data_IF_603769623311
#
_entry.id   IF_603769623311
#
_cell.length_a   1.000
_cell.length_b   1.000
_cell.length_c   1.000
_cell.angle_alpha   90.00
_cell.angle_beta   90.00
_cell.angle_gamma   90.00
#
_symmetry.space_group_name_H-M   'P 1'
#
loop_
_entity.id
_entity.type
_entity.pdbx_description
1 polymer ?
#
# COMPACT_ATOMS: atom_id res chain seq x y z
N UNK A 1 13.31 -17.18 -10.02
CA UNK A 1 12.08 -16.38 -9.62
C UNK A 1 12.86 -14.95 -9.91
N UNK A 2 11.83 -14.70 -11.46
CA UNK A 2 12.33 -13.55 -12.66
C UNK A 2 11.96 -12.08 -11.32
N UNK A 3 13.00 -11.94 -11.19
CA UNK A 3 13.16 -10.32 -10.56
C UNK A 3 12.37 -8.81 -11.76
N UNK A 4 12.45 -9.31 -12.81
CA UNK A 4 12.04 -8.58 -14.13
C UNK A 4 10.43 -8.25 -13.94
N UNK A 5 9.54 -8.85 -13.65
CA UNK A 5 8.15 -8.60 -12.95
C UNK A 5 7.46 -7.91 -11.88
N UNK A 6 8.46 -8.67 -10.20
CA UNK A 6 8.29 -7.82 -9.43
C UNK A 6 8.93 -6.50 -8.82
N UNK A 7 9.66 -5.77 -9.93
CA UNK A 7 10.16 -4.46 -9.67
C UNK A 7 9.31 -3.24 -10.60
N UNK A 8 8.50 -3.93 -11.28
CA UNK A 8 7.83 -2.53 -12.16
C UNK A 8 6.90 -2.19 -10.87
N UNK A 9 5.98 -3.10 -10.03
CA UNK A 9 4.73 -2.84 -9.24
C UNK A 9 5.32 -1.83 -7.89
N UNK A 10 6.72 -1.99 -7.94
CA UNK A 10 7.71 -0.86 -6.74
C UNK A 10 7.79 0.35 -7.35
N UNK A 11 8.67 0.00 -8.72
CA UNK A 11 8.64 1.22 -9.40
C UNK A 11 7.29 2.52 -9.72
N UNK A 12 6.42 1.90 -9.94
CA UNK A 12 5.03 2.41 -10.16
C UNK A 12 4.55 2.78 -8.99
N UNK A 13 4.65 2.20 -7.69
CA UNK A 13 4.51 2.80 -6.69
C UNK A 13 5.08 3.94 -6.33
N UNK A 14 6.48 3.62 -6.51
CA UNK A 14 7.65 4.68 -5.78
C UNK A 14 7.38 5.79 -6.62
N UNK A 15 7.29 5.92 -7.47
CA UNK A 15 6.83 7.07 -8.41
C UNK A 15 5.39 7.96 -8.47
N UNK A 16 4.29 7.20 -7.97
CA UNK A 16 3.43 7.76 -8.02
C UNK A 16 3.33 8.66 -6.14
N UNK A 17 4.19 7.96 -5.51
CA UNK A 17 4.30 7.98 -3.80
C UNK A 17 4.82 9.45 -4.17
N UNK A 18 6.16 9.17 -4.68
CA UNK A 18 6.99 10.45 -4.63
C UNK A 18 6.02 11.79 -5.70
N UNK A 19 5.99 11.24 -6.69
CA UNK A 19 5.14 12.61 -7.46
C UNK A 19 3.94 13.17 -6.45
N UNK A 20 2.93 12.29 -6.39
CA UNK A 20 2.03 13.00 -5.32
C UNK A 20 2.40 13.51 -3.70
N UNK A 21 3.85 13.65 -3.29
CA UNK A 21 3.92 13.97 -2.27
C UNK A 21 4.43 15.32 -2.80
N UNK A 22 5.11 15.86 -3.89
CA UNK A 22 5.46 17.05 -4.40
C UNK A 22 4.33 18.12 -4.72
N UNK A 23 3.33 17.02 -4.66
CA UNK A 23 1.82 18.52 -5.22
C UNK A 23 1.27 18.10 -3.22
N UNK A 24 1.50 17.57 -3.48
CA UNK A 24 0.76 17.78 -1.63
C UNK A 24 0.88 19.16 -1.15
N UNK A 25 1.99 20.15 -1.57
CA UNK A 25 2.03 21.33 -0.84
C UNK A 25 1.02 22.35 -1.34
N UNK A 26 0.36 22.02 -1.90
CA UNK A 26 -0.94 22.45 -2.72
C UNK A 26 -2.25 22.72 -1.58
N UNK A 27 -2.76 23.91 -0.78
CA UNK A 27 -3.31 23.98 0.83
C UNK A 27 -4.13 22.68 0.52
N UNK A 28 -5.30 22.56 -0.65
CA UNK A 28 -6.47 21.30 -0.90
C UNK A 28 -5.88 20.44 -0.52
N UNK A 29 -4.80 19.89 -0.94
CA UNK A 29 -4.65 18.92 -0.83
C UNK A 29 -3.70 17.62 0.28
N UNK A 30 -2.83 18.77 0.77
CA UNK A 30 -2.24 18.59 2.37
C UNK A 30 -3.35 17.65 3.19
N UNK A 31 -4.81 17.96 3.30
CA UNK A 31 -5.03 16.96 4.31
C UNK A 31 -5.30 15.67 4.24
N UNK A 32 -5.52 15.45 2.67
CA UNK A 32 -5.46 14.29 2.42
C UNK A 32 -4.17 13.57 2.02
N UNK A 33 -3.74 14.00 2.11
CA UNK A 33 -1.86 13.38 1.97
C UNK A 33 -1.69 12.77 2.85
N UNK A 34 -1.93 13.36 5.02
CA UNK A 34 -1.47 12.80 5.81
C UNK A 34 -2.52 11.79 5.77
N UNK A 35 -3.65 11.43 5.24
CA UNK A 35 -3.83 10.05 5.24
C UNK A 35 -3.07 8.67 4.27
N UNK A 36 -2.88 9.19 3.36
CA UNK A 36 -1.64 8.59 2.37
C UNK A 36 -0.38 7.93 3.26
N UNK A 37 -0.49 8.79 3.81
CA UNK A 37 1.01 8.67 4.54
C UNK A 37 1.15 7.92 5.81
N UNK A 38 -0.54 7.24 5.72
CA UNK A 38 -0.42 6.06 7.32
C UNK A 38 -0.45 4.87 6.39
N UNK A 39 -0.37 4.79 5.45
CA UNK A 39 -0.04 3.34 4.58
C UNK A 39 1.22 2.78 5.07
N UNK A 40 2.56 3.78 4.80
CA UNK A 40 3.41 3.32 5.39
C UNK A 40 3.55 2.55 6.51
N UNK A 41 2.36 2.85 7.30
CA UNK A 41 2.55 2.05 9.25
C UNK A 41 2.36 0.61 8.85
N UNK A 42 1.74 0.06 7.66
CA UNK A 42 2.29 -1.41 7.60
C UNK A 42 4.05 -1.81 7.20
N UNK A 43 4.44 -0.68 6.83
CA UNK A 43 5.74 -1.14 6.18
C UNK A 43 7.00 -1.35 7.39
N UNK A 44 7.24 -1.11 7.72
CA UNK A 44 8.29 -1.62 9.56
C UNK A 44 7.65 -3.19 9.52
N UNK A 45 6.47 -3.71 9.43
CA UNK A 45 6.42 -5.00 9.85
C UNK A 45 6.70 -5.74 8.26
N UNK A 46 6.76 -5.51 7.31
CA UNK A 46 7.21 -5.93 6.12
C UNK A 46 8.78 -6.19 6.28
N UNK A 47 9.66 -5.10 6.44
CA UNK A 47 10.60 -5.05 6.89
C UNK A 47 11.77 -5.78 7.84
N UNK A 48 10.59 -5.89 8.76
CA UNK A 48 11.02 -6.61 10.00
C UNK A 48 11.06 -8.59 9.19
N UNK A 49 9.87 -8.48 8.50
CA UNK A 49 9.55 -9.96 7.87
C UNK A 49 10.56 -10.49 6.98
N UNK A 50 11.15 -9.37 6.25
CA UNK A 50 12.38 -9.71 5.10
C UNK A 50 13.62 -9.60 5.74
N UNK A 51 14.10 -9.17 7.27
CA UNK A 51 15.07 -9.37 7.98
C UNK A 51 14.87 -10.32 8.43
N UNK A 52 13.76 -10.92 8.63
CA UNK A 52 13.45 -12.82 9.23
C UNK A 52 14.56 -13.54 8.69
N UNK A 53 13.67 -13.81 7.69
CA UNK A 53 14.39 -14.54 6.45
C UNK A 53 15.60 -14.07 6.11
N UNK A 54 16.48 -12.77 6.49
CA UNK A 54 17.35 -12.71 6.12
C UNK A 54 18.45 -13.26 7.18
N UNK A 55 17.94 -13.29 8.16
CA UNK A 55 18.67 -13.97 9.29
C UNK A 55 18.65 -15.25 9.69
N UNK A 56 17.92 -16.37 8.90
CA UNK A 56 17.54 -17.77 8.86
C UNK A 56 16.89 -17.93 10.24
N UNK A 57 15.49 -17.15 10.00
CA UNK A 57 14.58 -17.53 11.08
C UNK A 57 13.11 -18.00 10.41
N UNK A 58 13.17 -18.00 8.96
CA UNK A 58 12.26 -18.60 8.47
C UNK A 58 11.25 -19.74 8.67
N UNK A 59 10.48 -19.32 8.61
CA UNK A 59 9.15 -20.13 9.39
C UNK A 59 9.02 -20.15 11.30
N UNK A 60 10.18 -19.27 11.50
CA UNK A 60 9.89 -19.01 13.27
C UNK A 60 8.41 -18.44 13.59
N UNK A 61 8.18 -18.81 15.11
CA UNK A 61 7.44 -18.41 16.16
C UNK A 61 7.16 -16.71 15.59
N UNK A 62 8.74 -16.10 15.89
CA UNK A 62 8.38 -14.58 16.06
C UNK A 62 8.41 -13.75 14.55
N UNK A 63 8.03 -14.79 13.39
CA UNK A 63 7.93 -14.03 12.07
C UNK A 63 6.74 -14.46 11.65
N UNK A 64 6.74 -15.69 12.36
CA UNK A 64 5.09 -16.07 12.27
C UNK A 64 3.69 -15.03 13.18
N UNK A 65 4.17 -14.65 14.44
CA UNK A 65 3.85 -13.13 15.03
C UNK A 65 4.09 -11.74 14.16
N UNK A 66 5.23 -11.81 13.74
CA UNK A 66 5.24 -10.39 12.89
C UNK A 66 4.32 -10.28 11.84
N UNK A 67 4.40 -11.68 11.07
CA UNK A 67 3.36 -11.63 10.05
C UNK A 67 1.83 -11.39 10.23
N UNK A 68 1.22 -12.24 11.22
CA UNK A 68 0.02 -11.75 11.48
C UNK A 68 0.12 -10.35 11.96
N UNK A 69 0.92 -9.20 12.52
CA UNK A 69 0.90 -8.22 12.86
C UNK A 69 0.96 -7.21 11.13
N UNK A 70 1.98 -7.85 10.20
CA UNK A 70 2.05 -7.11 8.97
C UNK A 70 0.43 -7.01 8.32
N UNK A 71 0.12 -8.72 8.39
CA UNK A 71 -1.62 -8.78 7.93
C UNK A 71 -2.19 -7.49 8.70
N UNK A 72 -2.29 -7.53 9.62
CA UNK A 72 -3.84 -7.26 10.27
C UNK A 72 -3.54 -5.28 10.01
N UNK A 73 -1.76 -4.76 10.44
CA UNK A 73 -1.92 -3.50 9.89
C UNK A 73 -2.08 -3.22 8.70
N UNK A 74 -1.73 -4.21 7.54
CA UNK A 74 -2.09 -4.04 6.48
C UNK A 74 -3.69 -3.55 5.76
N UNK A 75 -4.37 -4.56 6.41
CA UNK A 75 -5.57 -4.49 6.39
C UNK A 75 -6.14 -3.12 6.26
N UNK A 76 -5.92 -2.89 7.81
CA UNK A 76 -6.22 -1.64 8.67
C UNK A 76 -6.22 -0.05 7.62
N UNK A 77 -4.34 -0.36 7.45
CA UNK A 77 -4.15 1.60 7.22
C UNK A 77 -4.22 1.31 5.40
N UNK A 78 -4.07 0.00 4.88
CA UNK A 78 -4.24 -0.19 3.29
C UNK A 78 -5.46 -0.32 2.64
N UNK A 79 -6.40 -1.17 3.43
CA UNK A 79 -7.52 -1.65 2.68
C UNK A 79 -8.81 -0.62 3.26
N UNK A 80 -8.82 -0.48 4.37
CA UNK A 80 -10.07 0.23 5.21
C UNK A 80 -9.03 1.47 5.14
N UNK A 81 -8.51 2.23 5.89
CA UNK A 81 -8.02 3.66 6.41
C UNK A 81 -7.62 4.50 4.63
N UNK A 82 -7.01 3.22 4.17
CA UNK A 82 -6.52 4.04 2.65
C UNK A 82 -7.75 4.15 1.57
N UNK A 83 -8.35 3.12 1.49
CA UNK A 83 -9.60 3.28 0.60
C UNK A 83 -10.42 4.23 0.82
N UNK A 84 -10.60 4.62 2.60
CA UNK A 84 -11.51 5.81 3.05
C UNK A 84 -11.28 6.96 2.42
N UNK A 85 -9.74 7.22 2.93
CA UNK A 85 -9.17 8.28 2.76
C UNK A 85 -9.08 9.17 1.02
N UNK A 86 -8.67 7.74 -0.16
CA UNK A 86 -9.10 7.74 -1.38
C UNK A 86 -10.07 8.29 -1.81
N UNK A 87 -11.01 7.55 -0.91
CA UNK A 87 -12.74 7.97 -1.44
C UNK A 87 -12.82 9.49 -1.66
N UNK A 88 -12.87 10.06 0.16
CA UNK A 88 -12.64 11.54 0.44
C UNK A 88 -11.64 12.66 -0.68
N UNK A 89 -10.53 12.19 -0.96
CA UNK A 89 -10.04 13.19 -1.75
C UNK A 89 -10.53 13.24 -2.88
N UNK A 90 -10.98 11.95 -3.97
CA UNK A 90 -12.08 11.59 -5.23
C UNK A 90 -13.32 12.90 -4.89
N UNK A 91 -13.77 12.45 -3.96
CA UNK A 91 -14.94 13.66 -3.93
C UNK A 91 -14.83 14.98 -3.89
N UNK A 92 -13.50 14.91 -2.29
CA UNK A 92 -13.11 16.49 -2.54
C UNK A 92 -12.63 17.41 -4.01
N UNK A 93 -11.96 16.61 -4.94
CA UNK A 93 -11.22 16.72 -6.26
C UNK A 93 -12.62 17.08 -7.22
N UNK A 94 -13.45 16.43 -7.10
CA UNK A 94 -14.76 16.42 -8.18
C UNK A 94 -15.71 17.61 -7.21
N UNK A 95 -15.51 18.08 -6.54
CA UNK A 95 -16.45 19.43 -5.34
C UNK A 95 -16.45 20.47 -6.23
N UNK A 96 -17.03 21.53 -5.77
CA UNK A 96 -17.05 23.18 -6.33
C UNK A 96 -15.92 23.41 -5.42
N UNK A 97 -15.64 22.95 -4.22
CA UNK A 97 -14.36 23.26 -3.51
C UNK A 97 -12.69 23.20 -4.35
N UNK A 98 -12.77 22.80 -5.14
CA UNK A 98 -11.70 22.18 -5.97
C UNK A 98 -12.06 22.60 -7.72
N UNK A 99 -12.87 23.90 -8.25
CA UNK A 99 -12.81 24.19 -8.80
C UNK A 99 -11.81 24.52 -10.09
N UNK A 100 -10.61 25.69 -9.01
CA UNK A 100 -9.55 26.34 -9.30
C UNK A 100 -8.86 24.76 -9.49
N UNK A 101 -8.46 23.85 -9.36
CA UNK A 101 -7.73 23.38 -10.00
C UNK A 101 -7.78 22.87 -11.16
N UNK A 102 -6.36 22.67 -12.06
CA UNK A 102 -7.06 22.29 -13.37
C UNK A 102 -7.50 20.55 -13.27
N UNK A 103 -8.06 20.52 -14.24
CA UNK A 103 -8.49 19.35 -15.02
C UNK A 103 -7.37 18.10 -15.11
N UNK A 104 -6.50 18.01 -15.00
CA UNK A 104 -4.85 17.43 -15.35
C UNK A 104 -4.37 16.62 -14.14
N UNK A 105 -4.59 17.65 -13.05
CA UNK A 105 -4.39 17.12 -11.58
C UNK A 105 -5.14 16.25 -11.07
N UNK A 106 -6.84 16.45 -11.16
CA UNK A 106 -7.62 16.38 -11.00
C UNK A 106 -7.86 14.64 -11.33
N UNK A 107 -7.28 14.58 -12.70
CA UNK A 107 -7.56 13.28 -13.43
C UNK A 107 -5.96 12.49 -12.81
N UNK A 108 -5.04 12.84 -12.50
CA UNK A 108 -3.48 12.57 -12.13
C UNK A 108 -3.93 11.68 -10.32
N UNK A 109 -4.52 12.81 -9.34
CA UNK A 109 -5.00 11.93 -8.44
C UNK A 109 -5.97 11.01 -8.60
N UNK A 110 -6.73 11.32 -9.00
CA UNK A 110 -8.12 9.86 -9.43
C UNK A 110 -6.99 8.86 -9.52
N UNK A 111 -6.53 8.77 -11.04
CA UNK A 111 -6.14 7.76 -11.64
C UNK A 111 -5.00 6.59 -10.35
N UNK A 112 -4.25 8.08 -10.10
CA UNK A 112 -3.03 7.42 -9.07
C UNK A 112 -3.71 6.97 -8.11
N UNK A 113 -4.58 7.50 -7.11
CA UNK A 113 -5.66 6.64 -6.36
C UNK A 113 -5.97 5.26 -6.47
N UNK A 114 -6.69 4.84 -7.86
CA UNK A 114 -7.23 4.17 -8.26
C UNK A 114 -6.03 2.67 -8.53
N UNK A 115 -4.72 3.30 -9.38
CA UNK A 115 -4.18 2.14 -9.57
C UNK A 115 -3.19 1.84 -8.13
N UNK A 116 -2.61 2.82 -7.38
CA UNK A 116 -2.48 2.44 -5.79
C UNK A 116 -3.45 1.53 -5.31
N UNK A 117 -4.56 1.56 -5.22
CA UNK A 117 -5.56 1.03 -4.31
C UNK A 117 -5.90 -0.65 -4.75
N UNK A 118 -5.76 -0.25 -6.70
CA UNK A 118 -5.45 -1.63 -6.73
C UNK A 118 -4.14 -2.81 -6.53
N UNK A 119 -2.50 -1.88 -6.51
CA UNK A 119 -1.40 -2.55 -6.29
C UNK A 119 -2.10 -2.94 -4.78
N UNK A 120 -2.21 -2.67 -3.83
CA UNK A 120 -2.41 -2.82 -2.53
C UNK A 120 -3.57 -4.26 -2.31
N UNK A 121 -4.45 -4.30 -3.25
CA UNK A 121 -4.67 -5.37 -3.45
C UNK A 121 -4.44 -6.44 -3.89
N UNK A 122 -3.75 -6.53 -4.97
CA UNK A 122 -2.75 -7.34 -5.95
C UNK A 122 -1.62 -8.05 -4.53
N UNK A 123 -1.02 -6.58 -3.99
CA UNK A 123 -0.05 -7.34 -2.82
C UNK A 123 -0.72 -8.28 -1.29
N UNK A 124 -1.62 -7.70 -0.54
CA UNK A 124 -2.54 -8.68 0.20
C UNK A 124 -2.77 -9.67 -0.76
N UNK A 125 -3.47 -10.10 -2.05
CA UNK A 125 -3.22 -11.67 -2.02
C UNK A 125 -2.19 -12.41 -2.30
N UNK A 126 -0.92 -11.56 -2.98
CA UNK A 126 0.56 -12.28 -2.59
C UNK A 126 1.40 -12.40 -1.71
N UNK A 127 0.64 -11.54 -0.11
CA UNK A 127 1.38 -12.27 1.30
C UNK A 127 0.39 -13.06 1.45
N UNK A 128 -1.00 -12.97 1.69
CA UNK A 128 -1.90 -14.13 2.22
C UNK A 128 -1.14 -15.61 1.37
N UNK A 129 -0.98 -15.59 0.25
CA UNK A 129 -0.96 -16.20 -0.75
C UNK A 129 0.58 -17.42 0.48
N UNK A 130 1.76 -16.21 0.13
CA UNK A 130 3.29 -16.47 0.93
C UNK A 130 2.94 -17.25 2.11
N UNK A 131 2.10 -16.14 2.43
CA UNK A 131 1.58 -17.23 4.05
C UNK A 131 1.41 -18.06 4.48
N UNK A 132 0.19 -18.33 3.61
CA UNK A 132 -0.44 -20.04 3.61
C UNK A 132 0.69 -21.08 3.22
N UNK A 133 1.49 -20.77 2.02
CA UNK A 133 2.43 -21.47 1.86
C UNK A 133 3.47 -21.85 2.54
N UNK A 134 3.70 -20.86 3.35
CA UNK A 134 5.17 -21.04 4.57
C UNK A 134 4.23 -21.61 5.71
N UNK A 135 2.86 -21.39 6.33
CA UNK A 135 2.55 -21.55 7.79
C UNK A 135 1.62 -22.86 7.78
N UNK A 136 1.23 -22.86 6.77
CA UNK A 136 -0.06 -24.31 6.60
C UNK A 136 0.47 -24.84 5.38
N UNK A 137 1.22 -25.73 5.44
CA UNK A 137 1.77 -26.85 4.57
C UNK A 137 0.61 -27.77 3.76
N UNK A 138 0.32 -27.62 2.82
CA UNK A 138 -0.28 -28.93 2.73
C UNK A 138 -0.38 -29.89 3.20
N UNK A 139 -1.23 -30.80 3.56
CA UNK A 139 -1.42 -32.10 4.64
C UNK A 139 -1.15 -33.04 3.46
N UNK A 140 -0.10 -33.44 3.32
CA UNK A 140 0.63 -34.73 2.59
C UNK A 140 -0.11 -35.66 2.78
N UNK A 141 -1.51 -36.05 2.21
CA UNK A 141 -1.66 -37.12 1.85
C UNK A 141 -0.81 -38.37 1.71
#
# INVERSE_FOLDING_TARGET
VSLRYEGLDFIIHGLLGLSGNIFVFKPLLMFGGMGIIMWELSTPFLNIHWLLDKLGLTGSLLQFVNAMCLLLSYVTVRMIIGVSESYKIVTLLWSPAADTLALPYKLYYTLGLLVLNALNYIWFFKMLHAMRKRFLPAKKE
#
